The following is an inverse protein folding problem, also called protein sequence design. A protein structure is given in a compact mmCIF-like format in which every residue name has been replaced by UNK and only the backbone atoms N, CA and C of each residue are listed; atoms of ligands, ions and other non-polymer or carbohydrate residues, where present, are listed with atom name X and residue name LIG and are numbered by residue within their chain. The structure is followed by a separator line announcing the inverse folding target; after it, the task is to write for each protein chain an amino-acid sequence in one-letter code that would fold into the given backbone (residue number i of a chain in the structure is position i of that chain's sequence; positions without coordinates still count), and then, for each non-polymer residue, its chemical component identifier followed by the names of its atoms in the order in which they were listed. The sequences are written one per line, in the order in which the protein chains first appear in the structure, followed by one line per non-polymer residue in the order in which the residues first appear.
data_IF_912759700814
#
_entry.id   IF_912759700814
#
_cell.length_a   1.000
_cell.length_b   1.000
_cell.length_c   1.000
_cell.angle_alpha   90.00
_cell.angle_beta   90.00
_cell.angle_gamma   90.00
#
_symmetry.space_group_name_H-M   'P 1'
#
loop_
_entity.id
_entity.type
_entity.pdbx_description
1 polymer ?
#
# COMPACT_ATOMS: atom_id res chain seq x y z
N UNK A 1 31.77 7.72 -6.50
CA UNK A 1 31.72 7.39 -7.91
C UNK A 1 32.73 6.16 -8.71
N UNK A 2 32.04 4.90 -8.60
CA UNK A 2 32.64 3.89 -9.97
C UNK A 2 31.67 3.62 -10.58
N UNK A 3 30.92 4.29 -11.82
CA UNK A 3 30.82 3.49 -12.92
C UNK A 3 29.71 2.27 -13.21
N UNK A 4 28.89 2.24 -13.19
CA UNK A 4 27.46 1.18 -13.46
C UNK A 4 28.75 0.42 -15.05
N UNK A 5 28.44 -0.81 -14.76
CA UNK A 5 28.56 -2.16 -15.52
C UNK A 5 27.44 -3.06 -15.26
N UNK A 6 26.84 -2.66 -16.80
CA UNK A 6 25.60 -3.84 -16.76
C UNK A 6 26.11 -5.23 -17.62
N UNK A 7 26.19 -6.12 -16.68
CA UNK A 7 26.54 -7.15 -17.53
C UNK A 7 25.22 -7.77 -17.83
N UNK A 8 24.69 -7.20 -18.82
CA UNK A 8 23.88 -8.73 -19.76
C UNK A 8 24.44 -10.05 -19.76
N UNK A 9 23.79 -11.21 -19.52
CA UNK A 9 23.92 -12.50 -19.55
C UNK A 9 22.87 -13.40 -20.07
N UNK A 10 22.67 -13.55 -21.26
CA UNK A 10 22.02 -14.54 -21.73
C UNK A 10 22.06 -15.75 -21.72
N UNK A 11 20.55 -16.57 -21.46
CA UNK A 11 20.06 -18.02 -21.10
C UNK A 11 18.95 -18.34 -21.30
N UNK A 12 17.86 -18.66 -22.78
CA UNK A 12 17.76 -19.86 -23.28
C UNK A 12 16.56 -20.55 -22.73
N UNK A 13 15.84 -20.55 -23.16
CA UNK A 13 14.98 -21.80 -23.27
C UNK A 13 13.49 -21.15 -24.32
N UNK A 14 13.64 -21.29 -25.11
CA UNK A 14 12.16 -21.37 -26.36
C UNK A 14 12.11 -22.34 -26.74
N UNK A 15 11.13 -23.32 -26.41
CA UNK A 15 10.99 -24.66 -27.01
C UNK A 15 9.64 -24.63 -27.40
N UNK A 16 9.34 -23.95 -28.78
CA UNK A 16 8.44 -24.44 -29.45
C UNK A 16 7.82 -25.53 -30.19
N UNK A 17 7.03 -26.45 -29.04
CA UNK A 17 5.93 -27.61 -30.08
C UNK A 17 4.68 -26.98 -29.75
N UNK A 18 3.87 -26.49 -31.17
CA UNK A 18 2.54 -26.36 -31.21
C UNK A 18 2.52 -26.20 -32.82
N UNK A 19 2.42 -27.49 -34.00
CA UNK A 19 2.09 -27.62 -35.07
C UNK A 19 0.46 -28.31 -35.22
N UNK A 20 -0.19 -27.00 -35.99
CA UNK A 20 -1.73 -27.65 -35.76
C UNK A 20 -2.89 -26.35 -36.60
N UNK A 21 -2.34 -26.24 -37.73
CA UNK A 21 -3.46 -26.50 -39.10
C UNK A 21 -4.83 -25.25 -38.80
N UNK A 22 -5.04 -24.14 -39.38
CA UNK A 22 -6.07 -23.61 -40.37
C UNK A 22 -6.56 -22.42 -40.50
N UNK A 23 -6.01 -21.49 -41.49
CA UNK A 23 -7.27 -20.41 -42.37
C UNK A 23 -7.74 -19.91 -41.81
N UNK A 24 -7.32 -18.44 -42.49
CA UNK A 24 -7.97 -17.20 -42.58
C UNK A 24 -7.39 -15.55 -42.92
N UNK A 25 -7.21 -15.12 -43.28
CA UNK A 25 -7.95 -14.70 -45.10
C UNK A 25 -7.52 -13.27 -45.52
N UNK A 26 -6.67 -13.27 -46.46
CA UNK A 26 -5.91 -12.20 -46.92
C UNK A 26 -7.15 -10.27 -47.33
N UNK A 27 -6.11 -9.47 -46.69
CA UNK A 27 -6.60 -8.29 -46.96
C UNK A 27 -5.57 -7.12 -47.17
N UNK A 28 -5.26 -7.10 -48.42
CA UNK A 28 -3.71 -5.89 -49.23
C UNK A 28 -4.47 -4.78 -48.75
N UNK A 29 -3.76 -3.79 -48.18
CA UNK A 29 -3.90 -2.28 -48.15
C UNK A 29 -2.73 -1.62 -47.77
N UNK A 30 -2.34 -1.25 -48.89
CA UNK A 30 -0.96 0.06 -49.64
C UNK A 30 -1.35 1.17 -48.72
N UNK A 31 -0.79 1.85 -47.44
CA UNK A 31 -0.86 3.23 -47.99
C UNK A 31 0.52 3.77 -46.94
N UNK A 32 1.97 4.63 -47.52
CA UNK A 32 1.80 5.55 -47.19
C UNK A 32 2.30 6.35 -46.53
N UNK A 33 3.85 6.94 -46.74
CA UNK A 33 4.50 7.18 -45.83
C UNK A 33 3.93 8.77 -45.60
N UNK A 34 3.59 9.32 -43.75
CA UNK A 34 4.32 10.31 -44.13
C UNK A 34 4.82 10.32 -42.89
N UNK A 35 6.37 10.96 -42.59
CA UNK A 35 7.27 11.88 -41.73
C UNK A 35 6.59 13.24 -41.29
N UNK A 36 6.35 13.48 -39.98
CA UNK A 36 5.95 14.74 -39.83
C UNK A 36 6.74 15.25 -38.07
N UNK A 37 7.85 15.28 -38.32
CA UNK A 37 8.35 15.53 -37.07
C UNK A 37 7.56 17.45 -36.38
N UNK A 38 7.06 17.68 -35.78
CA UNK A 38 7.01 18.57 -34.77
C UNK A 38 7.63 19.06 -33.90
N UNK A 39 8.45 19.62 -33.87
CA UNK A 39 9.20 20.34 -32.69
C UNK A 39 8.53 21.39 -32.09
N UNK A 40 7.48 21.71 -31.41
CA UNK A 40 7.29 22.86 -30.65
C UNK A 40 8.23 22.81 -29.33
N UNK A 41 9.49 23.95 -29.71
CA UNK A 41 9.84 24.47 -28.83
C UNK A 41 9.56 26.05 -27.90
N UNK A 42 9.33 25.78 -26.87
CA UNK A 42 8.58 26.66 -25.81
C UNK A 42 9.97 27.34 -25.60
N UNK A 43 10.16 28.95 -25.52
CA UNK A 43 10.15 29.69 -25.02
C UNK A 43 11.52 29.83 -23.69
N UNK A 44 12.39 30.55 -23.46
CA UNK A 44 13.05 31.77 -23.22
C UNK A 44 12.85 31.81 -21.58
N UNK A 45 13.97 31.64 -20.76
CA UNK A 45 13.95 31.69 -19.65
C UNK A 45 15.24 33.26 -19.70
N UNK A 46 14.95 33.87 -18.91
CA UNK A 46 15.63 34.90 -18.45
C UNK A 46 15.07 35.72 -17.09
N UNK A 47 15.07 35.66 -15.93
CA UNK A 47 16.13 36.44 -14.80
C UNK A 47 15.72 37.75 -14.21
N UNK A 48 15.77 37.86 -13.06
CA UNK A 48 16.17 39.03 -12.13
C UNK A 48 15.30 39.11 -10.57
N UNK A 49 15.58 38.52 -9.93
CA UNK A 49 17.05 38.87 -8.65
C UNK A 49 16.21 39.42 -7.59
N UNK A 50 15.83 39.51 -6.71
CA UNK A 50 16.31 40.30 -4.73
C UNK A 50 15.51 41.24 -4.50
N UNK A 51 15.06 40.24 -3.01
CA UNK A 51 15.40 41.42 -1.89
C UNK A 51 15.33 40.96 -0.64
N UNK A 52 16.13 41.84 0.37
CA UNK A 52 16.65 41.06 1.73
C UNK A 52 16.27 41.72 2.79
N UNK A 53 15.02 40.99 4.10
CA UNK A 53 14.89 41.55 4.71
C UNK A 53 15.09 40.36 6.23
N UNK A 54 16.52 40.62 7.07
CA UNK A 54 16.78 39.96 8.13
C UNK A 54 15.47 40.52 9.27
N UNK A 55 15.35 39.59 9.96
CA UNK A 55 14.95 39.98 11.45
C UNK A 55 15.47 38.95 12.38
N UNK A 56 16.39 38.95 12.97
CA UNK A 56 16.91 38.33 14.01
C UNK A 56 16.72 38.98 15.28
N UNK A 57 15.77 38.13 16.07
CA UNK A 57 15.39 38.62 17.56
C UNK A 57 15.79 37.08 18.56
N UNK A 58 17.12 37.72 19.18
CA UNK A 58 17.79 36.64 20.37
C UNK A 58 17.04 36.87 21.39
N UNK A 59 16.42 36.48 22.28
CA UNK A 59 16.46 36.87 23.97
C UNK A 59 16.80 35.44 24.71
N UNK A 60 17.64 35.54 24.96
CA UNK A 60 18.13 34.49 26.17
C UNK A 60 18.40 35.09 27.71
N UNK A 61 17.41 34.87 28.63
CA UNK A 61 17.84 34.77 29.72
C UNK A 61 17.71 33.41 30.70
N UNK A 62 18.71 33.12 31.25
CA UNK A 62 19.53 31.96 31.72
C UNK A 62 18.33 32.41 33.60
N UNK A 63 17.91 31.31 34.18
CA UNK A 63 18.66 30.18 35.25
C UNK A 63 18.17 31.29 36.32
N UNK A 64 18.14 29.90 37.83
CA UNK A 64 17.74 28.48 37.77
C UNK A 64 17.01 28.43 39.35
N UNK A 65 15.85 27.85 39.55
CA UNK A 65 15.63 27.23 40.82
C UNK A 65 14.65 26.12 41.32
N UNK A 66 14.68 25.11 42.01
CA UNK A 66 13.93 24.34 42.67
C UNK A 66 13.49 23.02 42.70
N UNK A 67 14.36 21.89 42.56
CA UNK A 67 14.03 20.51 43.18
C UNK A 67 12.75 20.61 44.08
N UNK A 68 11.97 19.76 43.84
CA UNK A 68 11.19 18.12 44.80
C UNK A 68 10.32 17.71 44.14
N UNK A 69 10.48 16.18 44.45
CA UNK A 69 9.53 14.91 44.36
C UNK A 69 8.23 14.69 43.37
N UNK A 70 8.42 13.18 43.15
CA UNK A 70 7.57 12.42 43.07
C UNK A 70 6.30 12.35 42.93
N UNK A 71 5.85 11.31 41.35
CA UNK A 71 5.53 10.36 42.09
C UNK A 71 5.61 9.87 40.16
N UNK A 72 5.75 8.09 40.14
CA UNK A 72 5.67 7.67 38.75
C UNK A 72 4.30 7.75 38.69
N UNK A 73 3.68 8.23 37.84
CA UNK A 73 2.79 7.57 36.84
C UNK A 73 3.34 6.76 35.51
N UNK A 74 2.87 5.65 36.28
CA UNK A 74 2.67 4.55 34.94
C UNK A 74 1.85 5.14 34.43
N UNK A 75 1.89 4.93 33.13
CA UNK A 75 0.54 5.57 31.97
C UNK A 75 -0.16 3.87 32.34
N UNK A 76 -1.04 4.28 33.24
CA UNK A 76 -2.80 3.73 33.03
C UNK A 76 -2.87 3.45 31.66
N UNK A 77 -2.27 2.38 30.81
CA UNK A 77 -3.00 1.96 29.76
C UNK A 77 -4.34 1.37 30.37
N UNK A 78 -5.45 2.12 30.37
CA UNK A 78 -6.71 2.20 29.77
C UNK A 78 -6.66 1.23 28.38
N UNK A 79 -6.41 -0.12 28.54
CA UNK A 79 -7.20 -0.92 27.22
C UNK A 79 -8.78 -0.35 27.77
N UNK A 80 -9.21 0.15 26.71
CA UNK A 80 -10.63 0.04 26.99
C UNK A 80 -11.24 -1.11 26.88
N UNK A 81 -12.02 -0.76 27.91
CA UNK A 81 -13.21 -2.28 27.79
C UNK A 81 -14.24 -2.28 26.42
N UNK A 82 -13.67 -2.07 25.33
CA UNK A 82 -14.49 -1.82 24.23
C UNK A 82 -13.95 -3.32 23.15
N UNK A 83 -15.00 -4.03 23.57
CA UNK A 83 -15.00 -5.10 22.59
C UNK A 83 -15.81 -5.31 21.35
N UNK A 84 -14.68 -3.95 20.30
CA UNK A 84 -15.14 -3.67 18.77
C UNK A 84 -14.88 -4.69 18.06
N UNK A 85 -16.02 -5.22 17.62
CA UNK A 85 -15.98 -6.52 16.58
C UNK A 85 -15.16 -5.92 15.25
N UNK A 86 -14.05 -6.92 14.85
CA UNK A 86 -13.47 -6.59 13.55
C UNK A 86 -14.03 -7.47 12.52
N UNK A 87 -15.54 -7.76 12.12
CA UNK A 87 -16.14 -8.52 11.11
C UNK A 87 -15.03 -8.70 9.96
N UNK A 88 -14.34 -7.24 9.31
CA UNK A 88 -13.38 -7.06 8.43
C UNK A 88 -11.72 -8.21 8.53
N UNK A 89 -11.84 -8.75 9.90
CA UNK A 89 -10.65 -10.07 10.10
C UNK A 89 -11.30 -11.09 9.87
N UNK A 90 -12.45 -11.49 10.89
CA UNK A 90 -12.75 -12.87 10.86
C UNK A 90 -13.11 -12.79 8.77
N UNK A 91 -13.27 -12.22 7.88
CA UNK A 91 -13.75 -12.49 6.58
C UNK A 91 -12.36 -12.09 6.00
N UNK A 92 -11.45 -12.21 6.01
CA UNK A 92 -9.68 -11.45 5.54
C UNK A 92 -9.64 -13.77 6.30
N UNK A 93 -9.65 -14.19 7.31
CA UNK A 93 -9.55 -15.02 7.88
C UNK A 93 -10.14 -16.30 7.13
N UNK A 94 -11.17 -16.41 6.93
CA UNK A 94 -11.91 -17.00 5.82
C UNK A 94 -11.28 -17.13 4.22
N UNK A 95 -11.13 -16.11 4.01
CA UNK A 95 -11.05 -15.47 2.46
C UNK A 95 -9.51 -16.15 2.03
N UNK A 96 -8.74 -16.02 3.12
CA UNK A 96 -7.53 -15.85 2.48
C UNK A 96 -6.86 -17.20 3.05
N UNK A 97 -5.98 -18.07 1.64
CA UNK A 97 -5.76 -19.34 2.36
C UNK A 97 -4.13 -19.07 1.99
N UNK A 98 -3.34 -19.37 2.18
CA UNK A 98 -1.50 -19.39 2.37
C UNK A 98 -1.30 -20.86 1.39
N UNK A 99 -0.58 -20.40 0.34
CA UNK A 99 0.69 -21.66 -0.34
C UNK A 99 -0.30 -22.31 -1.06
N UNK A 100 -1.27 -21.64 -1.57
CA UNK A 100 -2.11 -22.22 -2.94
C UNK A 100 -2.19 -21.28 -4.43
N UNK A 101 -2.07 -21.84 -5.53
CA UNK A 101 -2.49 -21.21 -6.71
C UNK A 101 -3.61 -20.16 -6.52
N UNK A 102 -3.63 -19.01 -6.64
CA UNK A 102 -4.46 -18.42 -6.65
C UNK A 102 -4.66 -17.02 -5.45
N UNK A 103 -3.62 -17.55 -4.39
CA UNK A 103 -3.91 -16.92 -3.19
C UNK A 103 -3.65 -15.44 -2.53
N UNK A 104 -2.79 -15.08 -3.79
CA UNK A 104 -2.26 -13.85 -3.82
C UNK A 104 -3.54 -12.96 -4.39
N UNK A 105 -4.17 -13.28 -5.15
CA UNK A 105 -5.70 -12.78 -5.78
C UNK A 105 -7.03 -12.48 -5.04
N UNK A 106 -6.93 -13.61 -3.74
CA UNK A 106 -7.56 -13.91 -2.70
C UNK A 106 -7.19 -12.70 -1.40
N UNK A 107 -5.87 -12.57 -1.59
CA UNK A 107 -5.00 -11.91 -0.58
C UNK A 107 -5.36 -10.04 -1.10
N UNK A 108 -5.31 -9.61 -2.31
CA UNK A 108 -6.26 -8.85 -3.08
C UNK A 108 -7.60 -8.11 -2.64
N UNK A 109 -8.59 -9.56 -2.73
CA UNK A 109 -9.44 -9.09 -2.69
C UNK A 109 -10.40 -8.81 -1.01
N UNK A 110 -9.12 -9.27 -0.17
CA UNK A 110 -9.58 -9.21 1.21
C UNK A 110 -8.68 -7.81 1.41
N UNK A 111 -7.62 -7.10 0.58
CA UNK A 111 -6.84 -6.02 0.86
C UNK A 111 -7.91 -4.74 0.48
N UNK A 112 -8.59 -5.18 -0.67
CA UNK A 112 -9.82 -4.28 -1.36
C UNK A 112 -10.96 -3.71 -0.02
N UNK A 113 -11.33 -5.16 0.35
CA UNK A 113 -12.12 -5.09 1.27
C UNK A 113 -11.77 -4.37 2.77
N UNK A 114 -10.39 -4.58 3.13
CA UNK A 114 -9.78 -3.71 4.28
C UNK A 114 -9.74 -2.17 3.89
N UNK A 115 -9.25 -2.07 2.55
CA UNK A 115 -9.38 -0.53 2.06
C UNK A 115 -10.69 0.32 2.56
N UNK A 116 -11.86 -0.54 1.66
CA UNK A 116 -13.25 0.14 1.72
C UNK A 116 -14.05 0.06 3.26
N UNK A 117 -13.22 -1.06 3.90
CA UNK A 117 -13.80 -0.57 5.56
C UNK A 117 -13.02 0.97 6.17
N UNK A 118 -12.03 0.44 6.12
CA UNK A 118 -11.06 1.91 6.36
C UNK A 118 -11.29 2.96 6.12
N UNK A 119 -12.12 3.54 4.95
CA UNK A 119 -12.96 4.49 4.52
C UNK A 119 -14.54 4.88 5.45
N UNK A 120 -15.20 3.38 5.72
CA UNK A 120 -16.06 3.64 6.57
C UNK A 120 -16.45 3.92 7.69
N UNK A 121 -15.04 3.01 8.47
CA UNK A 121 -15.21 2.54 9.94
C UNK A 121 -15.09 4.21 10.68
N UNK A 122 -15.28 4.96 10.41
CA UNK A 122 -14.95 5.71 11.56
C UNK A 122 -14.63 6.17 12.98
N UNK A 123 -13.85 4.84 12.91
CA UNK A 123 -12.98 4.77 14.20
C UNK A 123 -11.30 5.64 14.33
N UNK A 124 -10.79 5.59 15.80
CA UNK A 124 -9.56 6.50 15.46
C UNK A 124 -8.30 4.90 15.15
N UNK A 125 -7.49 5.39 14.94
CA UNK A 125 -6.47 4.77 14.28
C UNK A 125 -5.82 3.66 15.85
N UNK A 126 -5.83 4.51 17.29
CA UNK A 126 -5.76 3.84 18.20
C UNK A 126 -6.46 2.71 18.48
N UNK A 127 -8.29 3.31 18.57
CA UNK A 127 -8.82 2.31 18.73
C UNK A 127 -9.10 1.48 17.85
N UNK A 128 -8.75 1.35 16.14
CA UNK A 128 -8.62 -0.09 15.52
C UNK A 128 -7.44 -1.02 15.80
N UNK A 129 -6.41 -0.44 15.96
CA UNK A 129 -5.13 -1.32 16.65
C UNK A 129 -5.60 -1.91 17.66
N UNK A 130 -5.90 -1.50 18.91
CA UNK A 130 -6.80 -2.16 20.10
C UNK A 130 -7.30 -2.69 19.88
N UNK A 131 -8.23 -2.85 19.18
CA UNK A 131 -9.59 -3.65 18.77
C UNK A 131 -8.77 -5.23 17.89
N UNK A 132 -8.14 -5.02 16.72
CA UNK A 132 -7.49 -5.84 16.32
C UNK A 132 -6.58 -6.80 16.95
N UNK A 133 -5.56 -5.87 17.92
CA UNK A 133 -5.10 -6.92 19.06
C UNK A 133 -5.95 -7.85 19.97
N UNK A 134 -6.69 -7.16 19.94
CA UNK A 134 -7.58 -7.91 21.23
C UNK A 134 -8.29 -8.88 20.47
N UNK A 135 -8.99 -9.14 18.96
CA UNK A 135 -9.22 -10.03 18.10
C UNK A 135 -8.26 -11.21 17.70
N UNK A 136 -6.78 -10.46 17.83
CA UNK A 136 -5.73 -11.51 17.71
C UNK A 136 -5.58 -12.83 19.34
N UNK A 137 -6.33 -11.44 20.32
CA UNK A 137 -5.80 -12.34 21.54
C UNK A 137 -6.77 -13.23 21.61
N UNK A 138 -8.35 -13.03 21.43
CA UNK A 138 -8.86 -14.28 21.05
C UNK A 138 -8.62 -15.59 20.17
N UNK A 139 -7.40 -15.91 19.52
CA UNK A 139 -6.96 -16.85 18.92
C UNK A 139 -5.97 -17.72 19.64
N UNK A 140 -6.02 -19.19 19.48
CA UNK A 140 -4.59 -19.89 19.65
C UNK A 140 -3.43 -19.42 19.32
N UNK A 141 -2.20 -19.82 20.20
CA UNK A 141 -1.02 -19.43 19.16
C UNK A 141 -1.00 -19.88 17.65
N UNK A 142 -1.25 -21.20 17.95
CA UNK A 142 -1.76 -21.48 16.28
C UNK A 142 -2.54 -20.86 15.22
N UNK A 143 -3.03 -20.65 15.75
CA UNK A 143 -4.20 -19.61 14.33
C UNK A 143 -3.96 -17.92 14.48
N UNK A 144 -3.01 -17.85 16.12
CA UNK A 144 -2.51 -16.52 15.93
C UNK A 144 -1.15 -16.80 14.03
N UNK A 145 -0.70 -17.12 14.45
CA UNK A 145 0.57 -17.64 13.31
C UNK A 145 -0.09 -17.60 12.28
N UNK A 146 -0.83 -18.84 11.92
CA UNK A 146 -1.41 -18.32 10.55
C UNK A 146 -2.05 -17.15 10.08
N UNK A 147 -2.79 -16.86 11.16
CA UNK A 147 -3.39 -15.72 10.75
C UNK A 147 -2.42 -14.00 10.32
N UNK A 148 -1.72 -14.21 10.57
CA UNK A 148 -0.41 -13.48 10.48
C UNK A 148 -0.18 -13.65 8.81
N UNK A 149 0.51 -15.16 9.12
CA UNK A 149 1.10 -15.35 7.41
C UNK A 149 -0.21 -15.02 6.25
N UNK A 150 -1.57 -14.93 6.87
CA UNK A 150 -2.53 -14.38 5.68
C UNK A 150 -2.45 -12.68 5.92
N UNK A 151 -2.03 -12.55 7.09
CA UNK A 151 -2.14 -10.63 6.67
C UNK A 151 -0.55 -9.89 5.94
N UNK A 152 -0.02 -10.94 6.14
CA UNK A 152 1.62 -10.81 5.10
C UNK A 152 1.27 -10.59 3.84
N UNK A 153 0.76 -11.62 3.41
CA UNK A 153 0.10 -11.43 1.66
C UNK A 153 -0.83 -10.08 1.51
N UNK A 154 -2.08 -10.17 2.36
CA UNK A 154 -2.92 -8.92 2.61
C UNK A 154 -2.52 -7.83 2.49
N UNK A 155 -1.03 -7.62 3.33
CA UNK A 155 -0.22 -5.94 3.38
C UNK A 155 0.45 -6.37 2.20
N UNK A 156 1.42 -7.29 1.43
CA UNK A 156 1.47 -7.70 -0.11
C UNK A 156 0.71 -7.10 -1.15
N UNK A 157 -0.54 -7.49 -0.99
CA UNK A 157 -1.28 -6.40 -1.82
C UNK A 157 -1.90 -5.48 -1.74
N UNK A 158 -1.66 -4.47 -0.85
CA UNK A 158 -2.00 -3.41 -0.16
C UNK A 158 -1.42 -2.90 -0.57
N UNK A 159 0.21 -2.88 -0.77
CA UNK A 159 1.36 -2.08 -0.61
C UNK A 159 1.37 -1.74 -2.43
N UNK A 160 0.99 -2.64 -2.86
CA UNK A 160 0.58 -3.03 -4.75
C UNK A 160 -0.46 -2.17 -5.16
N UNK A 161 -1.50 -1.82 -4.21
CA UNK A 161 -2.93 -0.96 -4.84
C UNK A 161 -2.75 0.60 -4.27
N UNK A 162 -1.72 0.75 -3.45
CA UNK A 162 -0.94 1.92 -3.26
C UNK A 162 0.00 2.62 -4.51
N UNK A 163 0.45 1.27 -5.08
CA UNK A 163 0.95 2.15 -6.07
C UNK A 163 0.71 3.31 -7.52
N UNK A 164 1.69 3.69 -7.49
CA UNK A 164 1.27 5.12 -8.55
C UNK A 164 1.06 4.71 -9.95
N UNK A 165 1.30 3.51 -10.34
CA UNK A 165 1.09 3.23 -11.77
C UNK A 165 -0.73 2.54 -11.87
N UNK A 166 -1.81 3.56 -12.21
CA UNK A 166 -2.97 3.61 -12.18
C UNK A 166 -3.44 1.82 -12.84
N UNK A 167 -2.73 2.02 -14.28
CA UNK A 167 -3.00 0.59 -15.05
C UNK A 167 -2.39 -0.34 -14.37
N UNK A 168 -1.48 -0.40 -13.80
CA UNK A 168 -1.06 -2.11 -13.19
C UNK A 168 -2.10 -2.22 -11.77
N UNK A 169 -2.72 -1.11 -10.99
CA UNK A 169 -3.36 -1.60 -10.20
C UNK A 169 -5.05 -1.62 -10.90
N UNK A 170 -5.45 -1.15 -11.83
CA UNK A 170 -6.67 -1.48 -11.94
C UNK A 170 -6.64 -3.03 -12.83
N UNK A 171 -5.52 -3.20 -13.64
CA UNK A 171 -5.62 -4.51 -14.20
C UNK A 171 -5.41 -5.67 -12.66
N UNK A 172 -4.75 -5.40 -11.83
CA UNK A 172 -4.94 -6.10 -10.29
C UNK A 172 -6.33 -6.15 -9.94
N UNK A 173 -7.10 -4.99 -9.65
CA UNK A 173 -8.06 -5.08 -9.26
C UNK A 173 -9.61 -5.98 -9.88
N UNK A 174 -9.15 -5.99 -11.86
CA UNK A 174 -9.99 -6.95 -12.51
C UNK A 174 -9.41 -8.45 -12.44
N UNK A 175 -8.10 -8.70 -12.38
CA UNK A 175 -8.02 -9.66 -11.85
C UNK A 175 -8.47 -10.42 -10.95
N UNK A 176 -8.51 -9.80 -9.78
CA UNK A 176 -9.03 -10.05 -8.58
C UNK A 176 -10.67 -9.89 -8.69
N UNK A 177 -11.08 -9.52 -9.55
CA UNK A 177 -12.71 -9.35 -9.40
C UNK A 177 -13.26 -8.24 -8.77
N UNK A 178 -12.24 -7.41 -8.44
CA UNK A 178 -12.46 -6.05 -7.50
C UNK A 178 -13.02 -4.61 -8.32
N UNK A 179 -13.02 -4.90 -9.55
CA UNK A 179 -13.65 -3.54 -10.89
C UNK A 179 -14.09 -2.71 -10.18
N UNK A 180 -15.03 -3.24 -9.02
CA UNK A 180 -16.26 -2.06 -8.58
C UNK A 180 -15.71 -1.84 -7.26
N UNK A 181 -14.44 -2.31 -6.86
CA UNK A 181 -13.28 -1.19 -5.71
C UNK A 181 -13.86 0.30 -5.66
N UNK A 182 -13.91 0.95 -4.55
CA UNK A 182 -13.63 2.33 -4.29
C UNK A 182 -12.32 3.01 -4.85
N UNK A 183 -11.71 2.33 -5.55
CA UNK A 183 -10.46 3.10 -6.32
C UNK A 183 -10.82 4.54 -7.30
N UNK A 184 -9.54 4.76 -6.84
CA UNK A 184 -9.08 4.94 -6.09
C UNK A 184 -9.21 5.65 -4.66
N UNK A 185 -9.13 5.18 -4.00
CA UNK A 185 -8.86 5.47 -2.29
C UNK A 185 -8.38 6.63 -2.17
N UNK A 186 -8.96 7.76 -1.43
CA UNK A 186 -8.39 9.04 -0.96
C UNK A 186 -7.33 7.89 0.35
N UNK A 187 -6.54 9.22 0.95
CA UNK A 187 -5.53 8.73 2.42
C UNK A 187 -6.78 7.98 3.25
N UNK A 188 -8.08 8.44 3.09
CA UNK A 188 -8.80 8.14 4.05
C UNK A 188 -8.86 6.37 5.02
N UNK A 189 -8.04 5.92 4.12
CA UNK A 189 -7.97 4.17 4.48
C UNK A 189 -7.00 4.05 5.21
N UNK A 190 -5.67 4.71 4.24
CA UNK A 190 -4.33 4.41 4.96
C UNK A 190 -4.27 4.16 6.75
N UNK A 191 -4.43 5.05 7.02
CA UNK A 191 -4.42 5.10 8.65
C UNK A 191 -5.39 3.96 9.36
N UNK A 192 -6.15 3.98 8.89
CA UNK A 192 -7.25 2.12 9.72
C UNK A 192 -6.82 1.23 9.21
N UNK A 193 -5.89 1.17 8.45
CA UNK A 193 -4.98 -0.16 7.68
C UNK A 193 -3.96 -0.42 8.43
N UNK A 194 -3.00 0.45 8.47
CA UNK A 194 -1.75 0.60 8.74
C UNK A 194 -2.22 0.07 10.54
N UNK A 195 -2.77 0.67 11.11
CA UNK A 195 -3.47 0.28 12.69
C UNK A 195 -4.30 -1.15 12.95
N UNK A 196 -4.88 -1.45 11.87
CA UNK A 196 -4.71 -3.08 11.76
C UNK A 196 -3.35 -3.85 11.73
N UNK A 197 -3.10 -3.25 10.51
CA UNK A 197 -1.24 -4.23 10.26
C UNK A 197 -0.70 -4.20 11.63
N UNK A 198 -0.77 -3.29 12.63
CA UNK A 198 0.20 -2.74 13.60
C UNK A 198 -0.79 -3.53 14.69
N UNK A 199 -1.59 -3.70 14.88
CA UNK A 199 -2.85 -4.47 15.68
C UNK A 199 -2.37 -5.61 15.44
N UNK A 200 -2.11 -6.33 14.48
CA UNK A 200 -2.15 -7.93 14.51
C UNK A 200 -0.66 -8.23 14.45
N UNK A 201 0.22 -7.18 14.26
CA UNK A 201 1.57 -7.49 15.25
C UNK A 201 2.58 -7.33 13.70
N UNK A 202 2.44 -6.93 12.54
CA UNK A 202 3.13 -7.02 11.42
C UNK A 202 4.27 -5.40 11.22
N UNK A 203 3.86 -4.69 12.08
CA UNK A 203 4.72 -3.20 12.47
C UNK A 203 4.75 -2.84 13.81
#
# INVERSE_FOLDING_TARGET
MRKIIVLFSFAAMMSLAACGTGSAKNSDSTATEQITETTTDTEESEEATEDITEANDSGTTETPGTEEETTEQIPDNEQGDSNISMPVLDEIDQLVTVGTAGSYLKAVQAAVKLMDWGVGTGLGADEIKDAASAWMAGKSATEQEEFVQKMEMVDDAYIKLLGTNEDEVKDLLESAGCSDASYPWSDGPIDSVEAVLAGVGLR
#
